data_IF_046989346711
#
_entry.id   IF_046989346711
#
_cell.length_a   1.000
_cell.length_b   1.000
_cell.length_c   1.000
_cell.angle_alpha   90.00
_cell.angle_beta   90.00
_cell.angle_gamma   90.00
#
_symmetry.space_group_name_H-M   'P 1'
#
loop_
_entity.id
_entity.type
_entity.pdbx_description
1 polymer ?
#
# COMPACT_ATOMS: atom_id res chain seq x y z
N UNK A 1 -25.69 29.28 -33.30
CA UNK A 1 -25.29 30.76 -32.67
C UNK A 1 -23.92 31.05 -33.01
N UNK A 2 -24.44 32.43 -33.90
CA UNK A 2 -23.11 33.04 -34.14
C UNK A 2 -22.45 33.35 -32.33
N UNK A 3 -20.85 33.31 -32.60
CA UNK A 3 -20.53 33.53 -31.03
C UNK A 3 -19.72 34.91 -31.21
N UNK A 4 -19.87 35.96 -30.25
CA UNK A 4 -19.05 37.31 -30.53
C UNK A 4 -18.08 37.82 -30.52
N UNK A 5 -17.39 38.55 -31.06
CA UNK A 5 -15.93 38.78 -31.48
C UNK A 5 -15.41 38.57 -30.64
N UNK A 6 -16.02 39.31 -29.42
CA UNK A 6 -15.03 38.69 -27.73
C UNK A 6 -14.73 37.67 -27.27
N UNK A 7 -15.36 36.46 -27.65
CA UNK A 7 -15.11 35.14 -27.44
C UNK A 7 -13.92 34.72 -28.64
N UNK A 8 -14.11 34.73 -29.71
CA UNK A 8 -13.93 34.54 -30.38
C UNK A 8 -12.09 34.56 -30.43
N UNK A 9 -11.41 36.15 -30.20
CA UNK A 9 -10.58 37.02 -29.78
C UNK A 9 -9.77 35.76 -28.11
N UNK A 10 -10.90 35.47 -27.18
CA UNK A 10 -10.28 34.81 -25.83
C UNK A 10 -9.68 32.98 -26.51
N UNK A 11 -10.48 32.49 -27.55
CA UNK A 11 -10.30 31.55 -27.45
C UNK A 11 -8.86 31.57 -28.53
N UNK A 12 -8.87 31.89 -29.53
CA UNK A 12 -7.54 32.79 -30.16
C UNK A 12 -6.24 32.77 -29.22
N UNK A 13 -6.69 33.24 -28.03
CA UNK A 13 -5.26 33.64 -27.18
C UNK A 13 -4.83 31.85 -26.54
N UNK A 14 -5.96 31.59 -26.10
CA UNK A 14 -6.07 29.81 -25.64
C UNK A 14 -5.16 29.17 -26.48
N UNK A 15 -5.94 28.83 -27.55
CA UNK A 15 -5.20 28.16 -28.63
C UNK A 15 -3.93 28.64 -28.61
N UNK A 16 -3.51 29.54 -29.16
CA UNK A 16 -2.34 30.20 -29.57
C UNK A 16 -1.18 29.62 -28.68
N UNK A 17 -1.34 29.90 -27.14
CA UNK A 17 -0.97 29.44 -25.79
C UNK A 17 -0.68 27.59 -25.93
N UNK A 18 -1.95 27.09 -26.00
CA UNK A 18 -2.12 25.44 -25.70
C UNK A 18 -0.88 25.04 -27.41
N UNK A 19 -0.73 25.56 -28.65
CA UNK A 19 -0.12 25.43 -29.44
C UNK A 19 1.71 25.50 -29.00
N UNK A 20 2.04 26.79 -28.35
CA UNK A 20 3.10 27.15 -28.30
C UNK A 20 3.43 25.81 -27.06
N UNK A 21 2.84 25.47 -26.18
CA UNK A 21 2.80 24.38 -25.12
C UNK A 21 3.59 22.76 -25.78
N UNK A 22 3.48 22.68 -27.17
CA UNK A 22 3.82 21.87 -27.63
C UNK A 22 4.76 22.01 -29.20
N UNK A 23 5.38 23.32 -29.21
CA UNK A 23 6.24 23.50 -30.74
C UNK A 23 7.44 22.56 -30.41
N UNK A 24 7.90 22.50 -29.59
CA UNK A 24 9.07 21.79 -28.81
C UNK A 24 9.23 19.98 -29.24
N UNK A 25 8.26 20.17 -29.73
CA UNK A 25 8.05 18.08 -29.62
C UNK A 25 8.26 17.60 -31.28
N UNK A 26 9.22 17.30 -31.61
CA UNK A 26 9.72 17.04 -32.89
C UNK A 26 8.64 17.03 -34.40
N UNK A 27 9.17 16.45 -35.40
CA UNK A 27 8.74 16.82 -36.93
C UNK A 27 7.18 16.44 -37.25
N UNK A 28 6.30 16.40 -36.21
CA UNK A 28 4.90 16.36 -36.47
C UNK A 28 4.43 17.78 -35.80
N UNK A 29 5.09 18.84 -35.66
CA UNK A 29 4.48 20.17 -35.54
C UNK A 29 2.94 20.62 -35.59
N UNK A 30 3.05 20.08 -37.40
CA UNK A 30 1.87 20.86 -38.41
C UNK A 30 0.51 19.68 -37.78
N UNK A 31 0.99 18.67 -37.46
CA UNK A 31 -0.08 17.64 -37.53
C UNK A 31 -0.90 17.60 -35.98
N UNK A 32 -0.26 18.21 -34.67
CA UNK A 32 -0.64 18.52 -33.68
C UNK A 32 -1.36 20.34 -33.34
N UNK A 33 -0.73 21.09 -34.47
CA UNK A 33 -1.43 22.51 -34.55
C UNK A 33 -2.69 22.67 -34.67
N UNK A 34 -3.64 23.75 -33.37
CA UNK A 34 -5.02 24.20 -34.21
C UNK A 34 -5.04 25.24 -34.50
N UNK A 35 -5.70 25.66 -35.98
CA UNK A 35 -5.75 26.83 -36.63
C UNK A 35 -7.21 27.21 -35.95
N UNK A 36 -7.06 28.10 -36.09
CA UNK A 36 -7.50 29.79 -35.52
C UNK A 36 -8.64 29.96 -36.57
N UNK A 37 -8.54 30.12 -37.59
CA UNK A 37 -9.41 30.11 -38.97
C UNK A 37 -10.60 29.54 -38.85
N UNK A 38 -11.99 30.66 -39.23
CA UNK A 38 -12.89 30.01 -39.09
C UNK A 38 -13.67 29.15 -37.66
N UNK A 39 -13.15 29.68 -36.51
CA UNK A 39 -13.42 29.05 -35.37
C UNK A 39 -15.12 29.28 -34.76
N UNK A 40 -15.31 27.60 -34.53
CA UNK A 40 -17.01 27.80 -34.23
C UNK A 40 -17.59 27.30 -35.72
N UNK A 41 -17.29 27.26 -36.67
CA UNK A 41 -17.47 26.23 -37.76
C UNK A 41 -17.77 24.86 -36.91
N UNK A 42 -18.14 24.09 -37.72
CA UNK A 42 -18.58 22.97 -37.75
C UNK A 42 -17.21 22.18 -37.93
N UNK A 43 -17.11 22.00 -38.99
CA UNK A 43 -15.46 21.81 -39.92
C UNK A 43 -14.50 22.14 -39.15
N UNK A 44 -14.50 23.16 -37.73
CA UNK A 44 -13.31 24.06 -37.13
C UNK A 44 -13.24 22.48 -36.07
N UNK A 45 -14.44 22.11 -35.36
CA UNK A 45 -14.79 21.34 -34.58
C UNK A 45 -13.98 20.10 -34.94
N UNK A 46 -14.47 19.42 -36.18
CA UNK A 46 -14.01 17.93 -36.79
C UNK A 46 -12.18 17.83 -36.82
N UNK A 47 -12.03 19.32 -36.97
CA UNK A 47 -10.89 19.12 -36.90
C UNK A 47 -9.97 19.31 -35.80
N UNK A 48 -10.47 20.36 -34.76
CA UNK A 48 -10.00 20.29 -32.88
C UNK A 48 -10.31 18.59 -32.84
N UNK A 49 -10.90 18.34 -33.16
CA UNK A 49 -11.13 16.69 -32.24
C UNK A 49 -10.10 15.58 -32.99
N UNK A 50 -9.66 15.88 -34.05
CA UNK A 50 -8.52 15.17 -34.98
C UNK A 50 -7.85 15.46 -33.78
N UNK A 51 -7.44 16.70 -34.14
CA UNK A 51 -5.83 17.40 -33.29
C UNK A 51 -5.88 16.71 -32.19
N UNK A 52 -7.11 16.95 -31.02
CA UNK A 52 -6.72 16.70 -29.56
C UNK A 52 -6.19 15.67 -29.43
N UNK A 53 -7.09 14.95 -30.67
CA UNK A 53 -6.80 13.00 -30.46
C UNK A 53 -5.51 12.57 -30.36
N UNK A 54 -4.92 13.50 -31.48
CA UNK A 54 -3.68 12.73 -31.88
C UNK A 54 -2.44 13.09 -30.64
N UNK A 55 -2.92 14.72 -29.96
CA UNK A 55 -2.12 14.67 -28.97
C UNK A 55 -2.19 14.22 -27.84
N UNK A 56 -3.11 13.78 -27.40
CA UNK A 56 -3.96 12.23 -26.38
C UNK A 56 -3.22 11.49 -26.29
N UNK A 57 -3.07 10.76 -27.57
CA UNK A 57 -1.88 9.42 -28.31
C UNK A 57 -0.44 10.04 -28.21
N UNK A 58 0.50 10.79 -28.56
CA UNK A 58 1.90 11.60 -28.56
C UNK A 58 1.54 11.63 -26.98
N UNK A 59 0.96 11.99 -26.23
CA UNK A 59 1.34 12.32 -24.57
C UNK A 59 1.13 10.82 -23.27
N UNK A 60 0.61 9.78 -24.23
CA UNK A 60 0.57 8.20 -23.33
C UNK A 60 1.68 7.85 -23.67
N UNK A 61 1.92 7.99 -25.28
CA UNK A 61 3.54 7.37 -25.40
C UNK A 61 4.70 8.05 -24.99
N UNK A 62 4.47 9.24 -24.69
CA UNK A 62 5.69 9.74 -23.89
C UNK A 62 5.81 9.16 -22.15
N UNK A 63 4.72 9.50 -21.54
CA UNK A 63 4.52 8.49 -20.66
C UNK A 63 4.39 7.31 -20.39
N UNK A 64 4.50 6.40 -21.35
CA UNK A 64 3.89 5.14 -21.00
C UNK A 64 6.35 4.80 -21.38
N UNK A 65 7.06 5.87 -22.05
CA UNK A 65 8.24 5.99 -22.11
C UNK A 65 8.99 5.92 -21.35
N UNK A 66 8.57 7.32 -20.58
CA UNK A 66 8.60 7.61 -19.12
C UNK A 66 8.77 6.45 -18.04
N UNK A 67 7.13 6.05 -17.66
CA UNK A 67 7.43 4.77 -16.83
C UNK A 67 7.80 3.49 -17.62
N UNK A 68 8.15 3.20 -18.39
CA UNK A 68 8.95 1.83 -18.84
C UNK A 68 10.83 2.69 -18.76
N UNK A 69 11.07 3.68 -18.41
CA UNK A 69 12.88 3.84 -18.52
C UNK A 69 12.68 3.68 -17.09
N UNK A 70 11.68 4.43 -16.41
CA UNK A 70 12.26 4.74 -14.89
C UNK A 70 11.90 3.17 -13.92
N UNK A 71 10.77 2.00 -14.62
CA UNK A 71 10.83 0.72 -14.48
C UNK A 71 12.61 0.01 -14.74
N UNK A 72 12.96 0.28 -16.29
CA UNK A 72 14.06 -0.65 -16.46
C UNK A 72 14.92 0.38 -15.66
N UNK A 73 15.58 1.56 -15.19
CA UNK A 73 16.47 2.02 -13.91
C UNK A 73 16.23 1.29 -13.13
N UNK A 74 15.31 0.96 -12.40
CA UNK A 74 14.98 0.60 -11.54
C UNK A 74 15.46 -1.13 -11.27
N UNK A 75 15.29 -1.75 -12.24
CA UNK A 75 15.91 -3.14 -12.17
C UNK A 75 16.67 -3.15 -12.80
N UNK A 76 17.56 -1.99 -13.57
CA UNK A 76 19.19 -2.19 -13.39
C UNK A 76 19.78 -2.23 -12.32
N UNK A 77 19.15 -1.16 -11.97
CA UNK A 77 20.02 -0.67 -10.21
C UNK A 77 19.87 -1.67 -9.05
N UNK A 78 18.42 -2.40 -8.98
CA UNK A 78 18.36 -3.97 -8.15
C UNK A 78 19.34 -4.88 -8.70
N UNK A 79 19.25 -4.91 -10.12
CA UNK A 79 20.36 -6.00 -10.81
C UNK A 79 22.06 -5.66 -10.11
N UNK A 80 22.50 -3.93 -9.71
CA UNK A 80 23.68 -3.44 -9.80
C UNK A 80 23.82 -3.48 -8.14
N UNK A 81 22.89 -4.11 -7.40
CA UNK A 81 22.89 -4.41 -6.18
C UNK A 81 23.32 -5.76 -5.54
N UNK A 82 23.78 -6.76 -5.92
CA UNK A 82 24.34 -7.95 -5.69
C UNK A 82 25.88 -7.94 -5.52
N UNK A 83 26.38 -8.11 -4.31
CA UNK A 83 27.88 -7.96 -3.61
C UNK A 83 28.60 -7.26 -3.72
N UNK A 84 28.73 -6.61 -2.79
CA UNK A 84 30.15 -5.96 -2.67
C UNK A 84 31.56 -7.16 -2.91
N UNK A 85 31.76 -6.81 -3.48
CA UNK A 85 32.89 -8.22 -3.33
C UNK A 85 34.47 -7.68 -2.43
N UNK A 86 35.47 -8.74 -2.54
CA UNK A 86 36.47 -8.19 -1.36
C UNK A 86 37.00 -6.93 -1.69
N UNK A 87 36.54 -6.17 -2.78
CA UNK A 87 37.38 -4.97 -2.90
C UNK A 87 36.32 -3.77 -3.35
N UNK A 88 35.08 -4.28 -2.58
CA UNK A 88 33.92 -3.16 -2.62
C UNK A 88 33.25 -2.29 -4.05
N UNK A 89 33.67 -3.31 -5.15
CA UNK A 89 33.38 -2.90 -6.29
C UNK A 89 31.64 -3.08 -6.65
N UNK A 90 30.82 -2.39 -6.97
CA UNK A 90 29.55 -3.16 -7.47
C UNK A 90 29.40 -3.68 -8.78
N UNK A 91 28.91 -5.24 -8.51
CA UNK A 91 29.55 -5.86 -9.90
C UNK A 91 27.60 -6.24 -10.16
N UNK A 92 27.27 -6.68 -11.36
CA UNK A 92 25.77 -6.98 -11.59
C UNK A 92 26.17 -8.88 -11.42
N UNK A 93 24.91 -8.88 -10.34
CA UNK A 93 24.78 -10.92 -10.90
C UNK A 93 24.65 -11.28 -11.80
N UNK A 94 24.99 -12.14 -12.69
CA UNK A 94 24.24 -12.51 -13.91
C UNK A 94 24.44 -14.32 -14.05
N UNK A 95 24.99 -14.86 -12.57
CA UNK A 95 24.61 -16.14 -12.88
C UNK A 95 23.50 -16.65 -11.96
N UNK A 96 22.58 -17.20 -12.65
CA UNK A 96 21.20 -17.72 -11.89
C UNK A 96 20.96 -17.76 -10.36
N UNK A 97 22.24 -18.91 -10.19
CA UNK A 97 22.48 -19.23 -8.29
C UNK A 97 22.75 -18.03 -7.77
N UNK A 98 23.22 -17.09 -8.05
CA UNK A 98 23.75 -15.57 -7.45
C UNK A 98 22.46 -14.91 -7.03
N UNK A 99 21.86 -14.80 -8.29
CA UNK A 99 20.71 -13.42 -8.73
C UNK A 99 19.18 -14.30 -7.37
N UNK A 100 19.08 -15.94 -7.65
CA UNK A 100 18.38 -16.62 -6.43
C UNK A 100 18.97 -16.00 -4.90
N UNK A 101 19.90 -16.13 -4.79
CA UNK A 101 20.30 -15.88 -3.48
C UNK A 101 20.26 -14.09 -3.13
N UNK A 102 20.19 -13.67 -4.12
CA UNK A 102 20.28 -11.86 -3.97
C UNK A 102 18.75 -11.57 -3.88
N UNK A 103 18.18 -12.38 -4.85
CA UNK A 103 16.43 -11.85 -4.29
C UNK A 103 16.19 -12.63 -3.04
N UNK A 104 16.16 -13.89 -2.87
CA UNK A 104 15.72 -14.42 -1.44
C UNK A 104 16.51 -13.74 -0.20
N UNK A 105 18.01 -13.07 -0.17
CA UNK A 105 18.27 -12.16 0.69
C UNK A 105 17.33 -10.96 1.14
N UNK A 106 17.13 -10.23 -0.19
CA UNK A 106 16.58 -9.23 -0.35
C UNK A 106 15.08 -9.22 0.12
N UNK A 107 14.23 -10.34 -0.32
CA UNK A 107 13.05 -10.45 0.14
C UNK A 107 12.81 -10.88 1.72
N UNK A 108 14.01 -11.87 2.50
CA UNK A 108 13.91 -11.32 3.71
C UNK A 108 14.19 -9.96 4.45
N UNK A 109 15.01 -9.61 4.03
CA UNK A 109 15.53 -8.11 4.54
C UNK A 109 14.20 -7.20 4.05
N UNK A 110 13.42 -7.72 3.23
CA UNK A 110 12.27 -6.46 2.33
C UNK A 110 11.31 -6.68 4.01
N UNK A 111 10.71 -8.12 3.96
CA UNK A 111 9.88 -8.27 5.00
C UNK A 111 10.47 -8.72 6.15
N UNK A 112 11.84 -8.36 6.44
CA UNK A 112 12.17 -8.47 7.96
C UNK A 112 11.40 -8.12 9.01
N UNK A 113 10.78 -8.44 10.42
CA UNK A 113 10.68 -7.39 11.45
C UNK A 113 11.29 -6.64 11.44
N UNK A 114 10.36 -4.92 11.52
CA UNK A 114 11.38 -3.81 11.84
C UNK A 114 11.54 -4.27 13.53
N UNK A 115 12.72 -3.52 14.22
CA UNK A 115 12.68 -3.42 15.66
C UNK A 115 11.91 -2.10 15.77
N UNK A 116 10.73 -2.09 16.21
CA UNK A 116 9.85 -0.70 16.85
C UNK A 116 9.67 -0.62 17.94
N UNK A 117 10.99 -0.56 18.59
CA UNK A 117 10.86 0.12 20.01
C UNK A 117 10.83 1.43 20.28
N UNK A 118 9.69 2.25 20.49
CA UNK A 118 9.92 3.72 20.59
C UNK A 118 10.62 3.97 20.56
N UNK A 119 11.84 3.36 21.82
CA UNK A 119 12.93 4.35 22.31
C UNK A 119 14.23 4.09 21.08
N UNK A 120 14.13 3.36 20.25
CA UNK A 120 14.79 3.32 18.86
C UNK A 120 14.48 3.98 17.67
N UNK A 121 13.13 4.93 17.71
CA UNK A 121 12.86 5.52 16.37
C UNK A 121 12.94 6.91 16.56
N UNK A 122 13.63 8.07 15.03
CA UNK A 122 13.97 8.87 15.10
C UNK A 122 13.10 10.47 15.78
N UNK A 123 13.52 11.37 16.61
CA UNK A 123 13.06 11.75 17.24
C UNK A 123 11.64 12.27 16.50
N UNK A 124 12.05 12.96 15.71
CA UNK A 124 10.34 13.47 14.66
C UNK A 124 9.46 11.89 15.34
N UNK A 125 9.52 11.41 14.76
CA UNK A 125 8.67 10.24 14.73
C UNK A 125 8.22 9.44 16.47
N UNK A 126 8.80 9.68 17.13
CA UNK A 126 8.80 9.38 18.94
C UNK A 126 7.71 10.60 19.20
N UNK A 127 7.91 11.86 18.48
CA UNK A 127 7.35 13.45 18.73
C UNK A 127 5.62 12.73 18.39
N UNK A 128 5.78 12.25 17.04
CA UNK A 128 4.48 12.00 16.00
C UNK A 128 3.46 10.89 17.40
N UNK A 129 4.03 9.64 17.52
CA UNK A 129 3.76 8.47 18.42
C UNK A 129 3.47 8.49 19.68
N UNK A 130 3.78 9.88 20.36
CA UNK A 130 3.96 10.14 22.09
C UNK A 130 1.66 10.32 21.86
N UNK A 131 1.68 9.51 22.68
CA UNK A 131 0.03 9.45 23.04
C UNK A 131 0.01 10.81 23.71
N UNK A 132 -1.16 11.78 22.91
CA UNK A 132 -1.29 12.94 23.33
C UNK A 132 -2.87 13.05 24.74
N UNK A 133 -3.44 13.99 25.45
CA UNK A 133 -4.04 14.16 26.12
C UNK A 133 -4.56 12.62 26.33
N UNK A 134 -6.21 12.57 26.68
CA UNK A 134 -7.02 11.62 27.09
C UNK A 134 -6.78 9.92 26.24
N UNK A 135 -5.69 9.73 25.51
CA UNK A 135 -5.04 8.94 24.90
C UNK A 135 -3.75 8.27 25.56
N UNK A 136 -3.30 9.04 26.66
CA UNK A 136 -2.33 8.85 26.93
C UNK A 136 -2.57 7.61 28.69
N UNK A 137 -3.67 8.36 28.79
CA UNK A 137 -4.64 7.09 30.31
C UNK A 137 -5.07 5.67 29.90
N UNK A 138 -5.04 5.83 28.32
CA UNK A 138 -5.83 4.88 27.68
C UNK A 138 -4.30 3.76 27.52
N UNK A 139 -3.56 4.48 26.29
CA UNK A 139 -2.06 3.93 26.53
C UNK A 139 -1.86 3.10 27.32
N UNK A 140 -1.67 3.98 28.60
CA UNK A 140 -1.02 3.11 30.19
C UNK A 140 -2.04 1.94 30.37
N UNK A 141 -2.84 2.17 30.46
CA UNK A 141 -3.94 1.20 30.83
C UNK A 141 -3.66 -0.16 29.89
N UNK A 142 -3.36 -0.25 28.25
CA UNK A 142 -2.83 -0.94 27.64
C UNK A 142 -1.66 -1.63 27.84
N UNK A 143 -0.89 -1.31 28.46
CA UNK A 143 0.13 -2.15 29.11
C UNK A 143 0.28 -2.47 30.34
N UNK A 144 -1.33 -2.55 31.10
CA UNK A 144 -0.82 -2.95 32.38
C UNK A 144 -1.01 -4.44 32.42
N UNK A 145 -0.61 -5.03 33.30
CA UNK A 145 -0.22 -6.68 33.63
C UNK A 145 -1.93 -6.91 33.65
N UNK A 146 -2.20 -8.00 32.99
CA UNK A 146 -3.42 -8.65 32.54
C UNK A 146 -3.93 -9.42 34.45
N UNK A 147 -5.10 -8.42 34.74
CA UNK A 147 -5.24 -9.25 36.44
C UNK A 147 -5.83 -11.06 36.10
N UNK A 148 -5.34 -11.34 36.99
CA UNK A 148 -7.00 -11.99 37.23
C UNK A 148 -8.37 -12.20 37.55
N UNK A 149 -8.50 -10.79 38.35
CA UNK A 149 -10.27 -10.50 38.00
C UNK A 149 -10.65 -10.21 36.88
N UNK A 150 -9.48 -9.46 35.49
CA UNK A 150 -9.93 -9.52 34.25
C UNK A 150 -10.31 -10.30 33.94
N UNK A 151 -9.22 -11.51 33.70
CA UNK A 151 -9.27 -12.85 33.29
C UNK A 151 -10.69 -13.43 33.22
N UNK A 152 -10.93 -13.82 34.78
CA UNK A 152 -12.16 -14.15 34.80
C UNK A 152 -13.46 -13.36 34.84
N UNK A 153 -13.30 -12.24 34.42
CA UNK A 153 -14.84 -11.51 34.12
C UNK A 153 -14.76 -12.34 32.04
N UNK A 154 -13.45 -12.06 31.89
CA UNK A 154 -13.49 -12.25 30.39
C UNK A 154 -13.96 -13.62 29.62
N UNK A 155 -13.31 -14.78 30.57
CA UNK A 155 -13.51 -15.64 30.50
C UNK A 155 -15.19 -16.32 30.78
N UNK A 156 -16.01 -15.47 31.51
CA UNK A 156 -17.10 -15.66 31.77
C UNK A 156 -18.44 -14.95 30.83
N UNK A 157 -17.75 -13.67 29.73
CA UNK A 157 -18.46 -13.34 29.11
C UNK A 157 -18.33 -14.50 27.28
N UNK A 158 -17.62 -14.82 27.43
CA UNK A 158 -17.19 -15.90 26.17
C UNK A 158 -18.62 -16.68 25.83
N UNK A 159 -18.60 -16.65 24.66
CA UNK A 159 -19.74 -17.23 24.17
C UNK A 159 -19.62 -18.67 24.32
N UNK A 160 -20.02 -19.62 24.82
CA UNK A 160 -19.92 -20.99 24.98
C UNK A 160 -20.62 -21.92 24.08
N UNK A 161 -21.01 -21.56 22.74
CA UNK A 161 -21.07 -22.67 21.53
C UNK A 161 -20.55 -22.36 20.67
N UNK A 162 -19.61 -21.71 20.94
CA UNK A 162 -18.59 -21.09 19.73
C UNK A 162 -17.57 -22.58 19.45
N UNK A 163 -16.99 -23.01 18.05
CA UNK A 163 -16.59 -24.45 18.08
C UNK A 163 -14.82 -24.28 18.48
N UNK A 164 -14.65 -25.06 18.70
CA UNK A 164 -13.07 -25.90 19.35
C UNK A 164 -11.89 -25.27 18.02
N UNK A 165 -10.79 -24.97 17.94
CA UNK A 165 -9.81 -24.51 17.15
C UNK A 165 -9.10 -25.72 17.16
N UNK A 166 -8.11 -26.13 16.18
CA UNK A 166 -7.38 -27.26 16.45
C UNK A 166 -6.79 -27.60 17.75
N UNK A 167 -6.67 -27.33 18.71
CA UNK A 167 -6.68 -27.53 20.04
C UNK A 167 -7.46 -28.53 20.65
N UNK A 168 -8.27 -28.68 20.20
CA UNK A 168 -10.03 -29.28 20.93
C UNK A 168 -10.37 -28.42 22.35
N UNK A 169 -9.73 -27.32 22.78
CA UNK A 169 -9.72 -26.57 23.93
C UNK A 169 -11.20 -25.85 23.36
N UNK A 170 -12.47 -26.20 24.06
CA UNK A 170 -13.24 -25.33 23.80
C UNK A 170 -13.34 -24.05 24.99
N UNK A 171 -13.83 -23.22 25.21
CA UNK A 171 -14.08 -22.37 25.98
C UNK A 171 -15.14 -22.93 27.51
N UNK A 172 -15.54 -24.01 27.11
CA UNK A 172 -16.47 -24.54 28.46
C UNK A 172 -15.20 -25.18 29.71
N UNK A 173 -13.88 -25.74 28.49
CA UNK A 173 -13.11 -26.35 29.53
C UNK A 173 -12.23 -24.93 30.63
N UNK A 174 -12.12 -24.44 29.75
CA UNK A 174 -11.56 -23.21 29.95
C UNK A 174 -12.10 -22.50 31.84
N UNK A 175 -13.32 -22.04 30.98
CA UNK A 175 -14.46 -21.85 32.20
C UNK A 175 -13.85 -23.04 33.66
N UNK A 176 -13.74 -24.53 33.74
CA UNK A 176 -13.51 -24.75 34.79
C UNK A 176 -12.36 -25.22 35.44
N UNK A 177 -11.39 -24.77 34.54
CA UNK A 177 -9.97 -24.68 35.07
C UNK A 177 -9.87 -24.27 36.56
N UNK A 178 -9.27 -25.20 37.47
CA UNK A 178 -8.76 -24.86 38.69
C UNK A 178 -7.79 -23.64 38.88
N UNK A 179 -8.33 -22.61 39.85
CA UNK A 179 -7.29 -21.00 40.22
C UNK A 179 -6.66 -21.03 39.96
N UNK A 180 -5.27 -22.64 40.58
CA UNK A 180 -3.78 -22.59 40.29
C UNK A 180 -3.85 -22.50 38.91
N UNK A 181 -4.38 -23.15 37.88
CA UNK A 181 -3.95 -23.04 36.22
C UNK A 181 -4.35 -22.05 35.84
N UNK A 182 -5.32 -21.53 35.83
CA UNK A 182 -5.83 -19.68 35.61
C UNK A 182 -4.76 -18.70 35.61
N UNK A 183 -4.10 -18.58 37.49
CA UNK A 183 -3.13 -17.91 37.58
C UNK A 183 -1.73 -18.32 37.00
N UNK A 184 -1.15 -19.53 36.43
CA UNK A 184 -0.53 -20.17 35.65
C UNK A 184 -0.41 -19.34 34.18
N UNK A 185 -1.73 -19.69 33.98
CA UNK A 185 -1.88 -18.70 32.59
C UNK A 185 -1.29 -17.37 32.04
N UNK A 186 -2.34 -16.71 33.63
CA UNK A 186 -2.33 -15.02 33.24
C UNK A 186 -0.90 -15.11 33.36
N UNK A 187 0.15 -15.34 34.51
CA UNK A 187 1.16 -15.51 34.52
C UNK A 187 1.94 -15.82 33.37
N UNK A 188 1.99 -16.55 32.31
CA UNK A 188 2.05 -16.77 30.57
C UNK A 188 1.98 -15.79 29.66
N UNK A 189 0.78 -15.43 30.09
CA UNK A 189 0.15 -14.31 29.10
C UNK A 189 0.66 -13.44 28.93
N UNK A 190 0.67 -12.66 30.09
CA UNK A 190 1.77 -11.36 30.93
C UNK A 190 3.34 -11.75 30.35
N UNK A 191 3.78 -12.68 30.77
CA UNK A 191 4.96 -13.18 30.46
C UNK A 191 5.31 -13.00 28.50
N UNK A 192 4.74 -13.83 27.44
CA UNK A 192 4.39 -13.40 26.43
C UNK A 192 3.90 -11.63 25.82
N UNK A 193 3.58 -11.40 26.54
CA UNK A 193 3.35 -9.38 26.45
C UNK A 193 4.09 -8.87 26.89
N UNK A 194 4.63 -9.11 27.86
CA UNK A 194 6.14 -7.99 28.27
C UNK A 194 6.98 -8.31 27.01
N UNK A 195 7.26 -9.78 27.02
CA UNK A 195 8.57 -10.20 26.12
C UNK A 195 8.39 -10.06 24.72
N UNK A 196 7.21 -9.76 24.22
CA UNK A 196 6.67 -9.52 22.78
C UNK A 196 6.74 -11.24 21.98
N UNK A 197 7.18 -11.91 22.86
CA UNK A 197 7.46 -13.54 22.11
C UNK A 197 6.12 -14.29 22.27
N UNK A 198 5.71 -14.69 21.06
CA UNK A 198 4.19 -15.21 20.65
C UNK A 198 4.55 -16.37 20.13
N UNK A 199 4.62 -17.38 20.82
CA UNK A 199 4.40 -19.29 20.10
C UNK A 199 4.51 -18.95 18.51
N UNK A 200 5.31 -19.74 18.15
CA UNK A 200 5.13 -19.59 16.01
C UNK A 200 3.83 -20.32 15.91
N UNK A 201 3.38 -21.44 16.69
CA UNK A 201 2.01 -22.23 16.47
C UNK A 201 0.35 -20.89 17.08
N UNK A 202 0.61 -20.03 17.51
CA UNK A 202 -0.32 -19.06 17.73
C UNK A 202 -0.43 -18.40 16.54
N UNK A 203 0.41 -18.07 15.75
CA UNK A 203 0.30 -17.35 14.51
C UNK A 203 0.30 -17.94 13.33
N UNK A 204 -0.19 -19.53 13.22
CA UNK A 204 -0.56 -20.43 12.16
C UNK A 204 -2.02 -20.24 12.48
N UNK A 205 -2.70 -19.85 11.67
CA UNK A 205 -3.98 -20.15 11.70
C UNK A 205 -4.55 -21.29 10.40
N UNK A 206 -5.85 -21.99 10.89
CA UNK A 206 -6.70 -22.67 9.82
C UNK A 206 -7.31 -21.40 9.12
N UNK A 207 -7.70 -21.60 7.73
CA UNK A 207 -8.40 -21.07 6.90
C UNK A 207 -9.35 -21.72 6.62
N UNK A 208 -10.88 -21.53 7.28
CA UNK A 208 -11.91 -22.04 7.04
C UNK A 208 -12.55 -21.76 5.95
N UNK A 209 -13.30 -21.45 4.97
CA UNK A 209 -13.31 -20.60 4.05
C UNK A 209 -15.42 -20.93 4.83
N UNK A 210 -15.96 -19.91 5.20
CA UNK A 210 -17.45 -20.13 5.32
C UNK A 210 -18.05 -19.37 4.55
N UNK A 211 -18.97 -20.42 3.67
CA UNK A 211 -19.72 -19.69 2.80
C UNK A 211 -20.79 -18.68 3.28
N UNK A 212 -20.82 -17.62 2.66
CA UNK A 212 -21.94 -16.60 3.30
C UNK A 212 -22.89 -17.17 2.93
N UNK A 213 -24.75 -16.74 4.04
CA UNK A 213 -25.70 -17.64 3.43
C UNK A 213 -26.46 -17.19 2.28
N UNK A 214 -26.07 -15.47 1.72
CA UNK A 214 -26.31 -15.30 0.23
C UNK A 214 -25.49 -15.23 -0.30
N UNK A 215 -25.18 -15.36 -1.56
CA UNK A 215 -24.09 -14.76 -2.72
C UNK A 215 -24.18 -13.20 -2.97
N UNK A 216 -22.39 -13.21 -2.34
CA UNK A 216 -22.19 -11.63 -2.72
C UNK A 216 -22.67 -11.22 -4.27
N UNK A 217 -24.05 -10.72 -4.70
CA UNK A 217 -24.30 -10.35 -5.84
C UNK A 217 -23.14 -9.03 -5.76
N UNK A 218 -22.07 -9.05 -5.93
CA UNK A 218 -21.51 -7.45 -6.77
C UNK A 218 -21.16 -7.53 -7.97
N UNK A 219 -22.39 -7.01 -8.71
CA UNK A 219 -21.57 -6.28 -10.00
C UNK A 219 -20.62 -5.61 -10.33
N UNK A 220 -19.69 -5.71 -10.87
CA UNK A 220 -18.35 -5.51 -11.10
C UNK A 220 -19.07 -3.83 -12.27
N UNK A 221 -20.06 -4.17 -12.90
CA UNK A 221 -20.66 -3.12 -14.00
C UNK A 221 -20.59 -1.86 -13.36
N UNK A 222 -20.85 -1.86 -11.82
CA UNK A 222 -21.77 -0.25 -11.24
C UNK A 222 -20.94 0.47 -11.19
N UNK A 223 -19.23 0.64 -11.38
CA UNK A 223 -18.08 1.58 -11.23
C UNK A 223 -18.04 2.04 -12.37
#
# INVERSE_FOLDING_TARGET
>A
MLANEDTKFRWTIKIAKYNQDYVTSTDDNNKCNIDTHDIFSEEWFDTLKTKVNYRLRANYKKYKLAETKSIKNKIDKQVEITQEDQNNMARLATEPGEVKKAVDNNFARTFRKRNTLLETIIPLWQQIYKPAGKFKEAMEFTIEKITKKEWNKTVRELNKKSAARLSGINYKIIIQLLEKLVLLLVKFENLTLQTGFVPIVWKTSVILSISKPINFEYNILNT
#
